data_IF_841770864406
#
_entry.id   IF_841770864406
#
_cell.length_a   1.000
_cell.length_b   1.000
_cell.length_c   1.000
_cell.angle_alpha   90.00
_cell.angle_beta   90.00
_cell.angle_gamma   90.00
#
_symmetry.space_group_name_H-M   'P 1'
#
loop_
_entity.id
_entity.type
_entity.pdbx_description
1 polymer ?
#
# COMPACT_ATOMS: atom_id res chain seq x y z
N UNK A 1 17.91 -6.21 5.27
CA UNK A 1 16.93 -5.66 4.65
C UNK A 1 16.18 -4.50 6.00
N UNK A 2 16.04 -3.22 5.49
CA UNK A 2 15.38 -2.70 6.99
C UNK A 2 13.72 -3.24 7.32
N UNK A 3 13.56 -2.57 7.83
CA UNK A 3 12.10 -2.90 8.50
C UNK A 3 10.84 -2.02 8.49
N UNK A 4 9.78 -1.89 7.90
CA UNK A 4 8.62 -0.83 8.27
C UNK A 4 7.62 -1.91 8.91
N UNK A 5 6.82 -1.78 10.17
CA UNK A 5 5.99 -2.37 11.09
C UNK A 5 4.28 -1.85 10.43
N UNK A 6 3.87 -2.78 10.02
CA UNK A 6 2.49 -2.30 10.06
C UNK A 6 1.23 -3.21 10.58
N UNK A 7 0.29 -2.87 10.66
CA UNK A 7 -0.88 -3.56 11.53
C UNK A 7 -1.80 -3.61 10.74
N UNK A 8 -2.10 -5.01 9.48
CA UNK A 8 -3.48 -5.33 9.17
C UNK A 8 -4.71 -5.30 10.19
N UNK A 9 -4.51 -5.83 11.38
CA UNK A 9 -5.30 -6.19 12.05
C UNK A 9 -5.21 -6.00 13.79
N UNK A 10 -5.99 -5.72 14.51
CA UNK A 10 -5.54 -5.15 16.09
C UNK A 10 -7.16 -5.01 16.69
N UNK A 11 -7.35 -3.77 17.69
CA UNK A 11 -8.60 -3.52 18.35
C UNK A 11 -9.43 -3.32 17.54
N UNK A 12 -10.60 -3.53 17.41
CA UNK A 12 -11.98 -3.36 16.47
C UNK A 12 -11.61 -3.90 14.94
N UNK A 13 -10.35 -4.31 14.56
CA UNK A 13 -10.06 -4.73 13.35
C UNK A 13 -9.59 -6.06 12.61
N UNK A 14 -10.10 -7.05 12.13
CA UNK A 14 -9.95 -8.27 12.06
C UNK A 14 -8.90 -8.55 10.66
N UNK A 15 -8.65 -9.39 9.85
CA UNK A 15 -8.19 -9.83 8.79
C UNK A 15 -8.97 -10.16 7.63
N UNK A 16 -10.23 -10.75 8.07
CA UNK A 16 -11.49 -10.43 7.18
C UNK A 16 -11.93 -9.41 6.33
N UNK A 17 -11.51 -8.22 7.19
CA UNK A 17 -11.05 -6.93 5.86
C UNK A 17 -11.06 -7.25 4.63
N UNK A 18 -10.38 -7.53 4.37
CA UNK A 18 -9.76 -8.35 3.16
C UNK A 18 -10.43 -9.21 2.19
N UNK A 19 -11.29 -9.48 2.65
CA UNK A 19 -12.12 -10.38 1.86
C UNK A 19 -13.73 -10.44 2.31
N UNK A 20 -14.03 -9.43 2.05
CA UNK A 20 -15.39 -9.44 3.06
C UNK A 20 -16.39 -9.48 2.05
N UNK A 21 -16.04 -9.52 0.54
CA UNK A 21 -17.10 -10.36 -0.40
C UNK A 21 -17.03 -11.82 0.18
N UNK A 22 -15.97 -12.35 0.69
CA UNK A 22 -16.30 -13.91 1.10
C UNK A 22 -16.90 -14.26 2.63
N UNK A 23 -17.90 -13.14 3.05
CA UNK A 23 -18.07 -13.59 4.48
C UNK A 23 -19.69 -13.92 4.74
N UNK A 24 -20.20 -15.18 4.94
CA UNK A 24 -21.27 -15.57 4.88
C UNK A 24 -21.75 -16.96 3.73
N UNK A 25 -19.77 -16.50 3.12
CA UNK A 25 -20.14 -17.57 2.04
C UNK A 25 -18.69 -18.64 2.46
N UNK A 26 -17.48 -18.61 2.38
CA UNK A 26 -16.42 -19.07 3.00
C UNK A 26 -16.27 -19.33 4.55
N UNK A 27 -16.22 -17.95 5.00
CA UNK A 27 -16.23 -17.84 6.10
C UNK A 27 -17.73 -17.69 7.24
N UNK A 28 -18.10 -17.12 8.30
CA UNK A 28 -18.59 -16.71 9.04
C UNK A 28 -18.38 -15.15 8.89
N UNK A 29 -19.44 -14.78 9.44
CA UNK A 29 -19.83 -13.09 8.57
C UNK A 29 -19.55 -12.25 10.40
N UNK A 30 -19.64 -12.71 11.35
CA UNK A 30 -18.96 -12.44 12.30
C UNK A 30 -17.69 -12.21 12.94
N UNK A 31 -16.79 -12.99 11.80
CA UNK A 31 -15.34 -12.82 11.54
C UNK A 31 -15.08 -11.55 11.12
N UNK A 32 -16.08 -10.77 10.40
CA UNK A 32 -15.40 -9.39 9.92
C UNK A 32 -15.47 -8.42 10.71
N UNK A 33 -15.23 -7.82 11.31
CA UNK A 33 -14.60 -6.99 12.51
C UNK A 33 -14.01 -5.28 11.91
N UNK A 34 -14.79 -4.60 12.33
CA UNK A 34 -14.57 -3.30 11.50
C UNK A 34 -15.06 -2.05 12.50
N UNK A 35 -15.13 -2.34 14.03
CA UNK A 35 -15.58 -1.51 14.89
C UNK A 35 -14.62 -0.40 15.42
N UNK A 36 -13.25 -0.50 15.05
CA UNK A 36 -12.34 0.47 14.77
C UNK A 36 -12.55 1.79 13.90
N UNK A 37 -14.12 1.82 13.00
CA UNK A 37 -14.56 2.50 12.24
C UNK A 37 -15.48 3.36 13.36
N UNK A 38 -16.03 3.06 14.37
CA UNK A 38 -17.15 2.79 14.52
C UNK A 38 -17.21 3.33 16.53
N UNK A 39 -16.23 2.78 16.99
CA UNK A 39 -15.60 2.93 18.49
C UNK A 39 -14.71 3.47 18.66
N UNK A 40 -15.09 4.60 19.95
CA UNK A 40 -13.73 4.78 20.39
C UNK A 40 -12.69 4.03 20.94
N UNK A 41 -13.48 3.28 21.84
CA UNK A 41 -12.27 2.37 22.73
C UNK A 41 -11.68 1.25 21.52
N UNK A 42 -11.93 1.08 20.68
CA UNK A 42 -11.52 0.34 19.29
C UNK A 42 -9.97 1.09 18.70
N UNK A 43 -10.65 2.24 18.50
CA UNK A 43 -9.49 3.27 18.35
C UNK A 43 -8.50 3.62 19.65
N UNK A 44 -8.63 4.07 20.36
CA UNK A 44 -8.14 4.00 21.63
C UNK A 44 -7.28 3.19 21.84
N UNK A 45 -7.81 1.53 21.47
CA UNK A 45 -6.96 0.22 22.22
C UNK A 45 -5.95 0.34 20.77
N UNK A 46 -5.78 0.89 19.49
CA UNK A 46 -4.99 0.73 18.36
C UNK A 46 -3.84 1.56 18.80
N UNK A 47 -4.17 2.84 19.60
CA UNK A 47 -3.12 3.75 19.91
C UNK A 47 -2.58 3.37 21.01
N UNK A 48 -2.52 2.54 21.72
CA UNK A 48 -1.98 1.45 22.89
C UNK A 48 -1.64 0.77 22.41
N UNK A 49 -2.00 -0.05 21.32
CA UNK A 49 -0.86 -1.14 20.52
C UNK A 49 0.41 -0.57 20.09
N UNK A 50 0.09 0.60 19.16
CA UNK A 50 0.89 1.46 18.34
C UNK A 50 1.95 2.00 19.79
N UNK A 51 1.52 3.02 20.52
CA UNK A 51 2.49 2.95 21.87
C UNK A 51 3.34 1.56 21.95
N UNK A 52 2.45 0.66 22.51
CA UNK A 52 3.47 -0.51 23.19
C UNK A 52 4.53 -0.91 22.13
N UNK A 53 3.99 -1.06 20.82
CA UNK A 53 4.91 -1.44 19.81
C UNK A 53 6.26 -0.65 19.23
N UNK A 54 5.94 0.37 19.50
CA UNK A 54 6.81 1.65 19.44
C UNK A 54 7.78 1.25 20.67
N UNK A 55 7.36 1.40 21.76
CA UNK A 55 8.55 1.30 23.05
C UNK A 55 9.57 -0.19 22.87
N UNK A 56 8.74 -0.75 22.22
CA UNK A 56 9.68 -2.30 22.09
C UNK A 56 10.76 -2.01 21.16
N UNK A 57 10.29 -1.50 19.63
CA UNK A 57 11.09 -1.24 18.69
C UNK A 57 11.82 -0.13 18.26
N UNK A 58 12.20 1.12 19.19
CA UNK A 58 12.30 2.36 18.99
C UNK A 58 13.95 1.99 18.69
N UNK A 59 14.31 1.33 19.35
CA UNK A 59 16.30 1.50 19.59
C UNK A 59 17.01 -0.02 18.59
N UNK A 60 15.59 -0.77 17.78
CA UNK A 60 15.95 -1.64 16.71
C UNK A 60 16.73 -1.12 15.34
N UNK A 61 17.54 -0.92 15.10
CA UNK A 61 18.49 0.10 14.44
C UNK A 61 17.86 -0.65 12.81
N UNK A 62 17.08 -1.75 12.90
CA UNK A 62 16.62 -2.42 11.28
C UNK A 62 15.38 -1.78 11.50
N UNK A 63 14.18 -1.66 12.08
CA UNK A 63 13.31 -0.70 12.15
C UNK A 63 13.13 0.37 11.85
N UNK A 64 12.64 0.75 10.59
CA UNK A 64 12.69 2.24 10.11
C UNK A 64 11.57 2.63 9.80
N UNK A 65 10.31 2.61 10.12
CA UNK A 65 9.14 3.32 9.90
C UNK A 65 7.77 1.97 10.94
N UNK A 66 6.82 3.51 10.96
CA UNK A 66 5.45 2.65 11.54
C UNK A 66 4.41 3.18 10.59
N UNK A 67 3.79 2.23 10.16
CA UNK A 67 3.15 2.09 9.02
C UNK A 67 1.46 2.35 9.60
N UNK A 68 1.02 2.69 10.24
CA UNK A 68 -0.24 2.95 10.96
C UNK A 68 -1.31 2.28 10.91
N UNK A 69 -1.36 1.74 9.18
CA UNK A 69 -2.47 0.72 9.59
C UNK A 69 -2.73 0.36 7.54
N UNK A 70 -2.58 -0.84 7.13
CA UNK A 70 -2.47 -1.56 6.09
C UNK A 70 -3.60 -1.18 5.48
N UNK A 71 -4.16 0.25 4.88
CA UNK A 71 -5.30 0.11 3.99
C UNK A 71 -6.35 0.80 4.85
N UNK A 72 -6.48 1.84 5.38
CA UNK A 72 -7.63 2.84 5.88
C UNK A 72 -8.69 2.74 4.75
N UNK A 73 -9.90 1.98 5.23
CA UNK A 73 -10.81 1.84 4.44
C UNK A 73 -12.24 1.70 4.90
N UNK A 74 -12.57 2.40 5.68
CA UNK A 74 -14.62 3.00 6.06
C UNK A 74 -15.20 2.75 5.06
N UNK A 75 -14.53 4.07 3.99
CA UNK A 75 -15.43 4.38 2.86
C UNK A 75 -16.25 3.40 2.15
N UNK A 76 -15.31 2.37 1.77
CA UNK A 76 -15.31 1.54 1.02
C UNK A 76 -16.24 0.52 1.86
N UNK A 77 -15.35 -0.33 2.50
CA UNK A 77 -16.09 -1.31 3.74
C UNK A 77 -17.28 -1.22 4.35
N UNK A 78 -17.56 -0.08 4.82
CA UNK A 78 -18.63 0.11 5.66
C UNK A 78 -19.96 1.37 5.19
N UNK A 79 -19.95 1.89 3.91
CA UNK A 79 -19.97 3.19 3.27
C UNK A 79 -20.78 3.25 2.04
N UNK A 80 -20.18 2.26 1.32
CA UNK A 80 -19.92 1.59 -0.20
C UNK A 80 -19.84 2.88 -0.84
N UNK A 81 -19.15 4.29 -0.56
CA UNK A 81 -19.23 5.40 -0.79
C UNK A 81 -17.23 5.07 -1.61
N UNK A 82 -17.12 5.42 -2.49
CA UNK A 82 -16.07 5.11 -3.63
C UNK A 82 -14.98 6.86 -3.97
N UNK A 83 -15.83 7.45 -3.66
CA UNK A 83 -15.57 9.12 -4.21
C UNK A 83 -15.04 9.72 -3.15
N UNK A 84 -14.18 10.27 -3.16
CA UNK A 84 -13.06 10.63 -1.71
C UNK A 84 -13.96 11.96 -1.47
N UNK A 85 -14.34 12.78 -2.45
CA UNK A 85 -15.42 14.31 -2.36
C UNK A 85 -16.37 13.80 -1.25
N UNK A 86 -16.85 12.91 -1.81
CA UNK A 86 -18.46 12.03 -0.94
C UNK A 86 -18.04 12.00 0.08
N UNK A 87 -17.19 11.11 0.24
CA UNK A 87 -16.99 10.48 1.78
C UNK A 87 -16.33 11.63 2.65
N UNK A 88 -15.79 12.50 2.20
CA UNK A 88 -15.42 13.62 3.37
C UNK A 88 -16.36 14.81 3.28
N UNK A 89 -17.12 15.42 2.93
CA UNK A 89 -18.50 15.80 2.43
C UNK A 89 -19.17 15.04 3.82
N UNK A 90 -19.49 14.11 3.92
CA UNK A 90 -21.14 13.62 4.65
C UNK A 90 -20.10 13.46 6.35
N UNK A 91 -18.85 12.87 6.49
CA UNK A 91 -18.18 12.17 7.35
C UNK A 91 -16.90 12.69 8.03
N UNK A 92 -16.04 13.68 7.26
CA UNK A 92 -14.94 14.67 7.83
C UNK A 92 -15.69 14.88 9.37
N UNK A 93 -14.39 14.37 10.22
CA UNK A 93 -14.68 14.61 11.76
C UNK A 93 -14.87 13.19 12.15
N UNK A 94 -15.92 12.78 11.42
CA UNK A 94 -16.60 11.63 12.19
C UNK A 94 -15.54 10.63 12.60
N UNK A 95 -16.12 9.21 13.23
CA UNK A 95 -15.10 8.20 13.61
C UNK A 95 -14.67 7.21 12.55
N UNK A 96 -15.59 7.33 11.51
CA UNK A 96 -14.93 6.75 9.72
C UNK A 96 -14.04 7.46 9.36
N UNK A 97 -13.71 9.08 10.13
CA UNK A 97 -12.55 9.47 9.17
C UNK A 97 -11.21 9.07 9.85
N UNK A 98 -10.29 8.46 8.85
CA UNK A 98 -9.13 8.08 8.84
C UNK A 98 -8.36 9.64 9.85
N UNK A 99 -8.51 11.18 9.16
CA UNK A 99 -7.73 11.95 9.35
C UNK A 99 -7.84 12.59 11.10
N UNK A 100 -9.08 11.93 11.52
CA UNK A 100 -9.13 12.35 13.05
C UNK A 100 -8.51 11.50 14.06
N UNK A 101 -8.24 10.47 13.28
CA UNK A 101 -7.88 9.16 13.93
C UNK A 101 -6.35 8.95 14.20
N UNK A 102 -5.34 9.09 12.61
CA UNK A 102 -3.83 8.72 12.27
C UNK A 102 -3.04 10.07 13.35
N UNK A 103 -3.72 11.24 13.80
CA UNK A 103 -3.42 12.43 14.92
C UNK A 103 -2.91 11.48 16.05
N UNK A 104 -3.77 11.03 16.36
CA UNK A 104 -4.17 10.09 17.94
C UNK A 104 -2.85 9.18 18.12
N UNK A 105 -2.83 8.45 17.08
CA UNK A 105 -2.15 7.13 16.94
C UNK A 105 -0.22 7.87 16.76
N UNK A 106 -0.44 8.45 16.03
CA UNK A 106 0.71 9.66 16.13
C UNK A 106 1.50 9.93 17.75
N UNK A 107 0.51 10.58 18.17
CA UNK A 107 0.70 11.23 19.34
C UNK A 107 1.04 10.17 20.66
N UNK A 108 0.45 8.71 20.25
CA UNK A 108 0.57 7.78 21.59
C UNK A 108 1.74 7.24 20.72
N UNK A 109 2.55 7.42 19.67
CA UNK A 109 3.74 6.97 19.54
C UNK A 109 4.91 7.84 19.91
N UNK A 110 4.51 9.09 19.97
CA UNK A 110 5.61 10.60 20.23
C UNK A 110 5.65 10.50 21.84
N UNK A 111 4.87 9.79 22.44
CA UNK A 111 4.62 9.53 23.78
C UNK A 111 6.58 9.00 24.18
N UNK A 112 6.57 7.57 23.27
CA UNK A 112 7.64 6.48 23.90
C UNK A 112 8.73 7.14 22.49
N UNK A 113 8.29 7.37 21.27
CA UNK A 113 9.43 7.11 20.71
C UNK A 113 9.30 8.58 19.16
N UNK A 114 10.42 9.66 19.61
CA UNK A 114 10.79 10.78 19.34
C UNK A 114 11.13 10.39 17.79
N UNK A 115 11.49 9.96 17.32
CA UNK A 115 13.00 10.16 15.66
C UNK A 115 11.87 8.77 14.66
N UNK A 116 11.40 7.65 14.84
CA UNK A 116 11.49 6.91 14.30
C UNK A 116 10.38 7.27 13.23
N UNK A 117 10.19 7.40 11.98
CA UNK A 117 9.40 7.69 10.71
C UNK A 117 8.18 6.81 10.61
N UNK A 118 6.85 7.85 10.77
CA UNK A 118 5.86 7.34 10.48
C UNK A 118 5.15 7.57 8.81
N UNK A 119 4.39 6.16 8.95
CA UNK A 119 4.18 5.99 7.37
C UNK A 119 2.49 6.29 7.56
N UNK A 120 1.91 7.28 6.68
CA UNK A 120 0.72 7.56 6.50
C UNK A 120 -0.05 7.59 5.29
N UNK A 121 -0.74 6.78 4.89
CA UNK A 121 -1.49 5.99 4.08
C UNK A 121 -3.11 6.78 3.63
N UNK A 122 -3.77 7.27 2.56
CA UNK A 122 -4.91 7.67 2.95
C UNK A 122 -5.96 6.73 2.70
N UNK A 123 -7.88 6.91 3.42
CA UNK A 123 -8.59 6.37 2.91
C UNK A 123 -8.77 6.15 1.61
N UNK A 124 -9.50 4.56 1.31
CA UNK A 124 -9.58 4.26 -0.15
C UNK A 124 -8.74 3.04 -0.44
N UNK A 125 -8.33 1.93 0.49
CA UNK A 125 -7.06 1.49 0.36
C UNK A 125 -5.57 1.79 0.04
N UNK A 126 -5.83 3.46 0.75
CA UNK A 126 -4.58 3.97 0.22
C UNK A 126 -3.97 3.81 -0.79
N UNK A 127 -4.85 3.60 -2.05
CA UNK A 127 -5.11 3.99 -3.43
C UNK A 127 -4.09 5.55 -3.72
N UNK A 128 -3.43 6.06 -4.72
CA UNK A 128 -2.88 7.33 -4.98
C UNK A 128 -4.24 8.30 -5.09
N UNK A 129 -5.20 8.14 -5.61
CA UNK A 129 -6.04 8.65 -5.97
C UNK A 129 -7.06 9.57 -4.68
N UNK A 130 -6.65 8.94 -3.14
CA UNK A 130 -7.40 9.64 -2.41
C UNK A 130 -6.33 10.25 -1.51
N UNK A 131 -4.82 10.40 -2.06
CA UNK A 131 -3.68 10.85 -1.60
C UNK A 131 -3.83 12.44 -1.16
N UNK A 132 -4.59 13.10 -2.13
CA UNK A 132 -4.77 14.72 -2.11
C UNK A 132 -6.07 15.27 -0.49
N UNK A 133 -6.60 14.15 -0.10
CA UNK A 133 -7.19 14.18 0.86
C UNK A 133 -6.96 14.05 2.04
N UNK A 134 -5.62 13.45 2.35
CA UNK A 134 -4.85 13.08 3.51
C UNK A 134 -4.57 14.74 4.12
N UNK A 135 -4.74 14.88 5.26
CA UNK A 135 -4.76 16.38 5.86
C UNK A 135 -2.98 15.94 6.63
N UNK A 136 -2.18 16.97 6.54
CA UNK A 136 -1.03 16.62 7.00
C UNK A 136 -0.87 16.50 8.84
N UNK A 137 -0.21 15.62 9.15
CA UNK A 137 -0.50 15.37 10.68
C UNK A 137 0.36 16.36 11.50
N UNK A 138 1.43 17.24 10.66
CA UNK A 138 2.29 18.09 11.30
C UNK A 138 3.54 17.68 12.31
N UNK A 139 3.75 16.01 12.13
CA UNK A 139 5.28 15.41 12.75
C UNK A 139 5.80 15.88 11.63
N UNK A 140 7.29 16.26 12.32
CA UNK A 140 8.25 16.23 11.48
C UNK A 140 9.05 15.05 10.51
N UNK A 141 8.59 13.82 11.30
CA UNK A 141 8.83 12.70 10.54
C UNK A 141 7.88 11.93 10.10
N UNK A 142 6.69 12.04 10.03
CA UNK A 142 5.83 11.39 8.69
C UNK A 142 6.27 11.48 7.08
N UNK A 143 6.24 10.08 6.52
CA UNK A 143 6.39 10.06 5.09
C UNK A 143 4.55 9.43 4.95
N UNK A 144 4.23 10.40 3.76
CA UNK A 144 3.02 9.96 3.22
C UNK A 144 3.20 8.79 2.66
N UNK A 145 2.49 7.62 2.37
CA UNK A 145 2.39 6.96 1.51
C UNK A 145 0.90 6.31 0.87
N UNK A 146 1.45 5.78 -0.42
CA UNK A 146 0.15 5.16 -0.86
C UNK A 146 1.05 3.52 -1.69
N UNK A 147 -0.55 2.75 -2.18
CA UNK A 147 -0.52 1.69 -2.73
C UNK A 147 -0.64 2.07 -4.19
N UNK A 148 -0.08 1.21 -4.59
CA UNK A 148 -0.43 1.26 -6.74
C UNK A 148 -0.74 0.27 -7.10
N UNK A 149 -1.58 0.13 -7.51
CA UNK A 149 -2.01 -1.15 -8.36
C UNK A 149 -2.54 -0.65 -9.94
N UNK A 150 -2.70 0.25 -9.51
CA UNK A 150 -3.64 1.09 -11.03
C UNK A 150 -3.05 0.95 -12.70
N UNK A 151 -3.87 0.63 -13.52
CA UNK A 151 -5.08 0.00 -13.53
C UNK A 151 -5.42 -1.50 -12.73
N UNK A 152 -6.49 -1.51 -11.84
CA UNK A 152 -6.22 -2.53 -11.41
C UNK A 152 -6.71 -3.67 -12.21
N UNK A 153 -7.91 -3.43 -12.24
CA UNK A 153 -8.90 -4.61 -13.09
C UNK A 153 -8.91 -5.02 -14.09
N UNK A 154 -8.19 -3.59 -14.98
CA UNK A 154 -8.16 -4.25 -16.48
C UNK A 154 -6.87 -4.43 -16.68
N UNK A 155 -5.80 -4.44 -15.71
CA UNK A 155 -4.42 -4.95 -16.31
C UNK A 155 -3.52 -5.60 -14.85
N UNK A 156 -3.74 -5.13 -13.88
CA UNK A 156 -2.74 -5.25 -13.00
C UNK A 156 -2.95 -6.64 -11.91
N UNK A 157 -4.13 -6.85 -12.40
CA UNK A 157 -4.96 -8.27 -11.33
C UNK A 157 -5.77 -8.77 -12.53
N UNK A 158 -5.52 -9.12 -13.82
CA UNK A 158 -5.72 -9.97 -14.56
C UNK A 158 -5.59 -11.45 -14.14
N UNK A 159 -7.17 -12.00 -14.26
CA UNK A 159 -6.81 -13.64 -14.23
C UNK A 159 -6.67 -14.38 -15.44
N UNK A 160 -5.85 -15.27 -15.70
CA UNK A 160 -5.55 -16.48 -16.57
C UNK A 160 -6.60 -16.80 -17.23
N UNK A 161 -6.88 -16.77 -18.44
CA UNK A 161 -6.06 -16.17 -19.65
C UNK A 161 -5.69 -14.48 -19.65
N UNK A 162 -5.23 -13.73 -19.35
CA UNK A 162 -4.63 -12.33 -19.75
C UNK A 162 -4.93 -12.12 -21.11
N UNK A 163 -5.40 -10.77 -21.07
CA UNK A 163 -5.32 -10.46 -22.96
C UNK A 163 -5.13 -8.85 -22.81
N UNK A 164 -5.66 -8.24 -22.37
CA UNK A 164 -4.62 -7.08 -21.37
C UNK A 164 -3.34 -7.08 -21.83
N UNK A 165 -2.92 -5.73 -22.21
CA UNK A 165 -1.48 -5.52 -22.54
C UNK A 165 -0.33 -4.56 -22.38
N UNK A 166 0.59 -4.25 -21.95
CA UNK A 166 1.17 -2.76 -21.65
C UNK A 166 2.44 -3.22 -22.87
N UNK A 167 2.93 -1.58 -23.46
CA UNK A 167 1.79 -0.88 -23.96
C UNK A 167 0.80 -1.34 -24.49
N UNK A 168 -0.21 -0.41 -24.49
CA UNK A 168 -1.68 -0.79 -25.32
C UNK A 168 -2.52 -0.06 -25.00
N UNK A 169 -3.69 -0.23 -25.49
CA UNK A 169 -5.24 0.63 -25.19
C UNK A 169 -6.29 -0.37 -24.44
N UNK A 170 -6.70 0.92 -23.71
CA UNK A 170 -7.74 0.24 -22.28
C UNK A 170 -8.72 1.57 -22.10
N UNK A 171 -9.58 1.26 -21.83
CA UNK A 171 -10.98 2.26 -21.55
C UNK A 171 -10.76 2.36 -19.80
N UNK A 172 -9.74 3.24 -19.84
CA UNK A 172 -9.50 3.39 -18.41
C UNK A 172 -10.16 4.36 -17.41
N UNK A 173 -11.55 4.91 -18.37
CA UNK A 173 -12.25 5.78 -17.58
C UNK A 173 -13.44 5.72 -17.67
N UNK A 174 -14.02 4.45 -17.94
CA UNK A 174 -15.25 3.76 -18.32
C UNK A 174 -16.14 4.53 -19.17
N UNK A 175 -16.06 5.41 -19.85
CA UNK A 175 -16.82 5.63 -21.04
C UNK A 175 -17.28 5.20 -22.31
N UNK A 176 -16.13 4.20 -22.60
CA UNK A 176 -16.49 3.02 -23.87
C UNK A 176 -15.55 3.25 -24.86
N UNK A 177 -14.46 4.00 -25.23
CA UNK A 177 -13.66 4.89 -25.59
C UNK A 177 -12.16 4.31 -25.32
N UNK A 178 -11.31 3.69 -26.06
CA UNK A 178 -10.29 3.42 -25.52
C UNK A 178 -9.00 4.18 -25.50
N UNK A 179 -8.80 4.61 -24.31
CA UNK A 179 -7.39 5.43 -24.07
C UNK A 179 -6.01 4.68 -24.32
N UNK A 180 -4.51 5.30 -24.39
CA UNK A 180 -3.31 5.29 -24.39
C UNK A 180 -2.92 4.75 -23.22
N UNK A 181 -2.85 3.24 -22.89
CA UNK A 181 -2.41 2.84 -21.65
C UNK A 181 -0.46 2.52 -22.25
N UNK A 182 0.20 3.42 -21.67
CA UNK A 182 1.66 3.03 -21.91
C UNK A 182 2.44 4.47 -20.72
N UNK A 183 3.55 4.46 -20.62
CA UNK A 183 4.51 5.30 -19.87
C UNK A 183 4.01 7.00 -19.40
N UNK A 184 3.44 7.49 -20.54
CA UNK A 184 2.90 8.24 -20.44
C UNK A 184 1.51 8.77 -19.30
N UNK A 185 0.68 7.62 -19.71
CA UNK A 185 -0.54 7.60 -19.07
C UNK A 185 0.16 7.31 -17.63
N UNK A 186 0.74 6.41 -16.97
CA UNK A 186 1.76 6.12 -16.05
C UNK A 186 2.00 7.39 -14.97
N UNK A 187 2.76 8.36 -16.19
CA UNK A 187 3.61 9.29 -15.09
C UNK A 187 2.15 10.46 -14.92
N UNK A 188 0.87 10.49 -15.66
CA UNK A 188 -0.32 11.52 -15.90
C UNK A 188 -0.86 10.63 -14.01
N UNK A 189 -1.26 9.64 -14.11
CA UNK A 189 -1.94 9.22 -13.16
C UNK A 189 -0.94 9.52 -11.80
N UNK A 190 0.59 9.14 -12.08
CA UNK A 190 1.80 9.40 -10.61
C UNK A 190 1.58 10.73 -10.01
N UNK A 191 1.66 11.95 -11.31
CA UNK A 191 1.45 13.05 -11.43
C UNK A 191 0.36 13.95 -9.86
N UNK A 192 -0.25 12.69 -9.47
CA UNK A 192 -1.02 13.17 -8.10
C UNK A 192 -0.13 13.40 -7.18
N UNK A 193 0.75 12.62 -7.05
CA UNK A 193 1.86 12.26 -5.84
C UNK A 193 2.55 13.61 -6.22
N UNK A 194 3.11 13.90 -7.20
CA UNK A 194 3.89 15.24 -7.38
C UNK A 194 3.39 16.49 -6.87
N UNK A 195 1.80 16.98 -7.46
CA UNK A 195 1.07 17.76 -7.02
C UNK A 195 1.04 17.81 -5.17
N UNK A 196 0.96 16.48 -4.19
CA UNK A 196 0.34 16.35 -3.01
C UNK A 196 1.98 16.90 -2.28
N UNK A 197 3.10 16.59 -2.91
CA UNK A 197 4.54 17.00 -2.38
C UNK A 197 4.90 18.18 -2.81
N UNK A 198 4.35 18.89 -4.04
CA UNK A 198 4.33 20.02 -4.13
C UNK A 198 3.91 21.19 -3.08
N UNK A 199 2.40 20.60 -2.60
CA UNK A 199 1.80 21.54 -1.96
C UNK A 199 2.18 21.68 -0.67
N UNK A 200 2.26 20.22 0.10
CA UNK A 200 2.86 20.08 1.51
C UNK A 200 4.37 20.20 1.18
N UNK A 201 5.45 20.02 0.58
CA UNK A 201 6.67 19.87 0.65
C UNK A 201 6.74 18.57 1.88
N UNK A 202 6.41 17.78 1.54
CA UNK A 202 6.40 16.16 2.39
C UNK A 202 6.87 15.32 1.42
N UNK A 203 7.99 14.01 2.13
CA UNK A 203 7.85 12.63 1.32
C UNK A 203 7.03 11.64 1.40
N UNK A 204 6.66 11.24 -0.09
CA UNK A 204 6.19 10.49 0.07
C UNK A 204 6.75 9.05 -0.69
N UNK A 205 6.28 7.74 -0.39
CA UNK A 205 6.76 6.63 -0.53
C UNK A 205 5.57 5.96 -1.49
N UNK A 206 6.09 4.62 -1.94
CA UNK A 206 4.79 3.73 -2.34
C UNK A 206 5.55 2.29 -1.68
N UNK A 207 4.51 2.36 -0.64
CA UNK A 207 4.68 1.02 0.09
C UNK A 207 3.99 -0.33 -0.35
N UNK A 208 2.72 -0.11 -1.11
CA UNK A 208 2.90 -1.69 -1.95
C UNK A 208 2.34 -1.20 -3.07
N UNK A 209 2.79 -2.29 -4.17
CA UNK A 209 2.81 -1.81 -5.53
C UNK A 209 3.03 -3.50 -6.45
N UNK A 210 2.27 -3.95 -7.35
CA UNK A 210 2.93 -4.98 -8.12
C UNK A 210 1.99 -5.47 -9.30
N UNK A 211 1.97 -6.26 -9.92
CA UNK A 211 0.77 -6.76 -10.91
C UNK A 211 1.15 -8.76 -11.26
N UNK A 212 0.14 -9.47 -11.27
CA UNK A 212 0.16 -10.83 -11.49
C UNK A 212 1.24 -11.34 -12.62
N UNK A 213 1.82 -12.03 -12.19
CA UNK A 213 3.14 -12.40 -13.21
C UNK A 213 2.95 -13.04 -14.36
N UNK A 214 1.59 -13.44 -14.70
CA UNK A 214 0.95 -13.85 -16.47
C UNK A 214 0.40 -12.73 -17.11
N UNK A 215 0.52 -11.21 -16.38
CA UNK A 215 -0.12 -10.24 -17.27
C UNK A 215 0.69 -9.92 -18.48
N UNK A 216 0.20 -9.72 -19.86
CA UNK A 216 1.04 -9.58 -20.96
C UNK A 216 1.47 -7.97 -21.02
N UNK A 217 3.21 -8.13 -21.14
CA UNK A 217 3.91 -6.72 -21.23
C UNK A 217 4.03 -6.28 -19.23
N UNK A 218 4.60 -7.02 -18.65
CA UNK A 218 4.46 -7.00 -17.07
C UNK A 218 5.85 -6.21 -16.76
N UNK A 219 7.17 -7.17 -17.60
CA UNK A 219 8.31 -6.66 -17.37
C UNK A 219 8.21 -5.10 -18.00
N UNK A 220 7.85 -4.81 -19.08
CA UNK A 220 7.61 -3.18 -19.50
C UNK A 220 7.04 -2.21 -18.62
N UNK A 221 5.74 -2.55 -17.91
CA UNK A 221 5.20 -2.25 -16.96
C UNK A 221 5.78 -1.77 -15.75
N UNK A 222 6.06 -2.80 -14.87
CA UNK A 222 7.07 -2.93 -13.80
C UNK A 222 8.69 -1.74 -13.83
N UNK A 223 9.20 -1.98 -15.82
CA UNK A 223 10.43 -1.01 -15.51
C UNK A 223 9.57 0.45 -15.53
N UNK A 224 8.89 0.86 -16.00
CA UNK A 224 8.48 2.13 -16.15
C UNK A 224 7.95 2.68 -15.08
N UNK A 225 6.88 1.88 -14.25
CA UNK A 225 6.49 2.27 -13.16
C UNK A 225 7.53 2.45 -12.37
N UNK A 226 8.49 1.58 -11.96
CA UNK A 226 9.68 1.67 -10.93
C UNK A 226 10.40 2.75 -11.41
N UNK A 227 10.79 2.86 -12.61
CA UNK A 227 11.54 4.21 -13.14
C UNK A 227 10.92 5.52 -13.17
N UNK A 228 9.39 5.85 -12.69
CA UNK A 228 8.79 6.63 -12.31
C UNK A 228 9.20 7.08 -10.70
N UNK A 229 8.76 6.13 -10.09
CA UNK A 229 9.16 6.14 -8.59
C UNK A 229 10.41 6.82 -8.10
N UNK A 230 12.20 6.22 -9.10
CA UNK A 230 13.14 6.06 -8.64
C UNK A 230 13.00 8.18 -9.44
N UNK A 231 12.44 8.35 -9.99
CA UNK A 231 12.45 9.72 -11.05
C UNK A 231 12.20 10.46 -9.59
N UNK A 232 11.00 10.25 -9.07
CA UNK A 232 10.35 11.29 -7.94
C UNK A 232 11.30 11.01 -6.72
N UNK A 233 12.37 10.32 -6.96
CA UNK A 233 13.03 9.80 -5.41
C UNK A 233 12.23 9.87 -4.00
N UNK A 234 11.53 8.47 -4.41
CA UNK A 234 10.41 7.59 -3.69
C UNK A 234 10.76 6.42 -3.59
N UNK A 235 10.67 5.90 -2.08
CA UNK A 235 11.04 4.41 -1.60
C UNK A 235 9.98 3.74 -1.80
N UNK A 236 10.15 2.52 -2.21
CA UNK A 236 9.52 1.47 -2.65
C UNK A 236 9.16 0.15 -1.95
N UNK A 237 8.31 -0.29 -2.00
CA UNK A 237 7.97 -1.97 -1.71
C UNK A 237 7.34 -2.33 -2.42
N UNK A 238 7.76 -3.76 -3.00
CA UNK A 238 7.18 -4.37 -3.46
C UNK A 238 6.10 -5.34 -2.94
N UNK A 239 5.05 -5.79 -3.41
CA UNK A 239 3.70 -6.54 -2.83
C UNK A 239 4.56 -8.12 -3.81
N UNK A 240 4.85 -8.76 -2.40
CA UNK A 240 5.35 -10.26 -2.22
C UNK A 240 4.36 -11.32 -1.96
N UNK A 241 3.73 -12.25 -2.30
CA UNK A 241 3.38 -13.26 -1.87
C UNK A 241 4.05 -14.90 -1.94
N UNK A 242 4.56 -15.18 -1.49
CA UNK A 242 5.56 -16.00 -1.34
C UNK A 242 5.31 -17.13 0.05
N UNK A 243 4.57 -17.74 -0.02
CA UNK A 243 4.30 -18.46 1.05
C UNK A 243 5.15 -19.45 1.50
N UNK A 244 5.62 -20.01 2.26
CA UNK A 244 5.98 -21.56 2.38
C UNK A 244 5.19 -22.94 2.52
N UNK A 245 3.82 -22.70 2.46
CA UNK A 245 2.70 -23.38 2.74
C UNK A 245 2.61 -23.91 1.33
N UNK A 246 2.68 -25.31 0.42
CA UNK A 246 2.85 -25.32 -0.72
C UNK A 246 1.08 -25.28 -1.03
N UNK A 247 0.62 -25.69 -0.26
CA UNK A 247 -0.84 -26.26 -1.01
C UNK A 247 -1.34 -25.04 -1.25
N UNK A 248 -1.33 -23.86 -0.33
CA UNK A 248 -2.23 -22.20 -1.02
C UNK A 248 -0.87 -21.66 -1.97
N UNK A 249 -0.12 -21.79 -2.34
CA UNK A 249 0.80 -21.52 -3.00
C UNK A 249 0.93 -22.17 -4.31
N UNK A 250 0.28 -23.12 -4.76
CA UNK A 250 -0.15 -23.92 -5.97
C UNK A 250 -1.55 -23.23 -6.41
N UNK A 251 -2.80 -22.65 -4.99
CA UNK A 251 -3.77 -21.77 -5.85
C UNK A 251 -3.34 -20.71 -5.77
N UNK A 252 -2.76 -19.83 -4.90
CA UNK A 252 -2.51 -18.38 -4.61
C UNK A 252 -0.76 -18.22 -5.17
N UNK A 253 -0.41 -17.76 -6.49
CA UNK A 253 0.95 -17.09 -6.42
C UNK A 253 0.81 -16.47 -7.61
N UNK A 254 -0.22 -15.72 -7.78
CA UNK A 254 -0.31 -13.86 -8.78
C UNK A 254 1.18 -13.44 -8.48
N UNK A 255 1.33 -13.20 -7.08
CA UNK A 255 2.63 -12.07 -7.14
C UNK A 255 3.64 -13.22 -6.28
N UNK A 256 3.79 -14.48 -6.83
CA UNK A 256 5.04 -15.26 -6.50
C UNK A 256 5.97 -15.42 -8.10
N UNK A 257 6.43 -13.94 -8.10
CA UNK A 257 7.71 -13.82 -9.55
C UNK A 257 8.32 -14.74 -9.57
N UNK A 258 8.86 -15.25 -8.75
CA UNK A 258 9.45 -16.33 -9.12
C UNK A 258 9.45 -17.97 -10.03
N UNK A 259 8.32 -18.04 -10.23
CA UNK A 259 7.74 -18.62 -11.21
C UNK A 259 7.31 -18.52 -12.51
N UNK A 260 7.89 -17.13 -12.89
CA UNK A 260 7.79 -16.86 -14.35
C UNK A 260 6.55 -16.47 -14.91
N UNK A 261 6.30 -16.37 -16.35
CA UNK A 261 4.77 -16.03 -16.53
C UNK A 261 3.58 -16.80 -16.72
N UNK A 262 4.08 -18.04 -17.19
CA UNK A 262 3.44 -19.30 -17.27
C UNK A 262 2.67 -19.61 -16.43
N UNK A 263 1.43 -19.58 -15.80
CA UNK A 263 0.71 -19.26 -15.14
C UNK A 263 0.62 -20.82 -14.67
N UNK A 264 1.08 -21.96 -15.14
CA UNK A 264 0.63 -23.35 -15.26
C UNK A 264 2.26 -23.67 -14.20
N UNK A 265 2.81 -22.60 -14.36
CA UNK A 265 4.11 -23.35 -13.85
C UNK A 265 4.30 -22.92 -12.65
N UNK A 266 4.93 -23.65 -11.09
CA UNK A 266 4.64 -24.20 -9.88
C UNK A 266 6.12 -24.53 -9.66
N UNK A 267 7.05 -23.59 -10.61
CA UNK A 267 8.71 -23.82 -10.14
C UNK A 267 9.13 -22.75 -10.36
N UNK A 268 10.74 -22.83 -9.29
CA UNK A 268 11.32 -21.17 -9.69
C UNK A 268 12.01 -21.35 -11.65
N UNK A 269 11.57 -19.80 -11.55
CA UNK A 269 11.81 -19.92 -13.35
C UNK A 269 12.83 -18.79 -13.56
N UNK A 270 13.43 -18.38 -14.45
CA UNK A 270 14.40 -16.89 -15.03
C UNK A 270 13.31 -16.13 -16.02
N UNK A 271 12.91 -14.55 -15.30
CA UNK A 271 11.63 -14.25 -16.45
C UNK A 271 12.06 -12.81 -16.58
N UNK A 272 11.93 -12.17 -17.30
CA UNK A 272 12.01 -10.66 -17.73
C UNK A 272 11.90 -9.57 -16.71
N UNK A 273 10.67 -10.25 -15.79
CA UNK A 273 9.70 -9.42 -14.41
C UNK A 273 10.68 -9.29 -13.79
N UNK A 274 11.47 -10.61 -13.15
CA UNK A 274 12.66 -10.83 -12.26
C UNK A 274 13.61 -10.17 -12.77
N UNK A 275 14.22 -10.17 -13.78
CA UNK A 275 15.48 -9.07 -14.47
C UNK A 275 15.14 -7.60 -13.69
N UNK A 276 13.85 -7.32 -14.01
CA UNK A 276 13.58 -5.98 -13.96
C UNK A 276 13.33 -5.38 -12.77
N UNK A 277 13.00 -6.39 -11.49
CA UNK A 277 12.57 -6.28 -9.90
C UNK A 277 14.10 -5.69 -9.51
N UNK A 278 14.83 -6.63 -9.74
CA UNK A 278 16.18 -7.05 -9.91
C UNK A 278 17.40 -5.45 -9.86
N UNK A 279 17.16 -5.47 -11.31
CA UNK A 279 17.53 -4.12 -12.15
C UNK A 279 17.23 -3.02 -10.81
N UNK A 280 16.40 -2.56 -10.35
CA UNK A 280 15.94 -1.18 -9.34
C UNK A 280 16.73 -2.16 -8.32
N UNK A 281 15.89 -3.12 -7.57
CA UNK A 281 16.59 -3.77 -6.19
C UNK A 281 18.04 -3.41 -5.98
N UNK A 282 18.80 -3.59 -7.18
CA UNK A 282 19.93 -3.04 -7.11
C UNK A 282 20.46 -1.78 -6.79
N UNK A 283 19.82 -0.72 -6.84
CA UNK A 283 19.72 0.92 -6.78
C UNK A 283 20.11 0.89 -5.46
N UNK A 284 19.61 -0.36 -4.27
CA UNK A 284 19.86 -0.02 -3.00
C UNK A 284 21.35 0.28 -2.67
N UNK A 285 21.74 1.54 -2.34
CA UNK A 285 23.13 1.93 -1.58
C UNK A 285 23.00 2.23 0.19
N UNK A 286 21.95 1.82 0.61
CA UNK A 286 21.53 2.06 2.00
C UNK A 286 21.80 0.64 2.63
N UNK A 287 21.99 0.27 3.53
CA UNK A 287 21.72 -1.35 4.07
C UNK A 287 21.75 -1.06 5.89
N UNK A 288 20.95 -2.12 6.23
CA UNK A 288 21.50 -1.69 7.90
C UNK A 288 22.22 -1.96 8.41
N UNK A 289 23.42 -2.88 7.83
CA UNK A 289 24.70 -3.31 8.41
C UNK A 289 25.80 -2.01 8.33
N UNK A 290 25.60 -1.14 7.54
CA UNK A 290 26.16 0.49 7.29
C UNK A 290 25.71 1.52 7.83
N UNK A 291 24.19 1.60 8.27
CA UNK A 291 23.65 2.37 8.50
C UNK A 291 23.44 3.05 10.29
N UNK A 292 24.06 4.01 10.54
CA UNK A 292 24.53 4.65 11.74
C UNK A 292 23.03 6.36 11.54
N UNK A 293 22.29 5.74 12.32
CA UNK A 293 20.82 6.55 12.36
C UNK A 293 21.78 8.01 13.23
N UNK A 294 21.91 9.34 12.62
CA UNK A 294 22.83 10.49 13.07
C UNK A 294 22.32 10.89 14.53
N UNK A 295 23.37 11.32 15.39
CA UNK A 295 23.32 11.80 16.83
C UNK A 295 22.14 12.61 16.75
N UNK A 296 21.03 12.30 17.77
CA UNK A 296 20.28 13.16 18.07
C UNK A 296 20.90 14.66 18.81
N UNK A 297 21.51 15.73 18.03
CA UNK A 297 21.80 17.12 18.49
C UNK A 297 21.30 18.01 19.55
#
# INVERSE_FOLDING_TARGET
>A
MFAVITFRTGPGRSDFTFYSEGAGDWFDEALLIEWVWEEQDAQDGWGEMWRYTAERYRDNPIVVGYDLMCEPNSAGELLDIWEPDEFYSAYAGDLYDWNQFYPRITNAIRQVDAETPILVGGMGWSAVRWLPYLEPTGDPRTVYMVHQYEPQTEYTHQEPPAENAYPGTLDLDWDGEPDSFDQGWLDEYLSVIDEFQGEHNVPVAVNEFGLARWVPGAADFMDDQMALFEQRGMNHALWVWDPVWEPWTEEVNAFRFRYGPDPGNDSDVESDLQDVILKYWARNTARPSSFTKPSAD
#
